data_IF_701606194485
#
_entry.id   IF_701606194485
#
_cell.length_a   1.000
_cell.length_b   1.000
_cell.length_c   1.000
_cell.angle_alpha   90.00
_cell.angle_beta   90.00
_cell.angle_gamma   90.00
#
_symmetry.space_group_name_H-M   'P 1'
#
loop_
_entity.id
_entity.type
_entity.pdbx_description
1 polymer ?
#
# COMPACT_ATOMS: atom_id res chain seq x y z
N UNK A 1 29.82 39.40 63.50
CA UNK A 1 29.14 38.48 63.34
C UNK A 1 27.97 38.52 62.43
N UNK A 2 28.54 37.94 60.97
CA UNK A 2 27.97 37.69 60.06
C UNK A 2 27.33 36.42 59.77
N UNK A 3 25.92 35.85 60.22
CA UNK A 3 25.14 34.60 60.32
C UNK A 3 25.09 34.21 58.63
N UNK A 4 26.15 33.62 57.58
CA UNK A 4 25.52 33.42 56.53
C UNK A 4 24.92 32.20 56.08
N UNK A 5 22.88 32.61 56.45
CA UNK A 5 22.22 31.66 55.80
C UNK A 5 22.62 30.79 54.83
N UNK A 6 22.49 29.52 54.93
CA UNK A 6 22.91 28.53 54.05
C UNK A 6 21.78 28.51 53.23
N UNK A 7 21.76 28.20 51.76
CA UNK A 7 20.31 28.22 50.73
C UNK A 7 20.23 26.88 50.84
N UNK A 8 20.53 25.85 51.52
CA UNK A 8 20.00 24.66 51.55
C UNK A 8 20.15 24.43 52.71
N UNK A 9 18.47 24.55 52.98
CA UNK A 9 18.02 23.75 54.11
C UNK A 9 17.55 22.75 53.79
N UNK A 10 18.49 21.61 54.69
CA UNK A 10 17.79 20.10 54.85
C UNK A 10 16.60 20.47 55.02
N UNK A 11 15.81 19.65 54.38
CA UNK A 11 14.43 18.84 54.52
C UNK A 11 14.66 17.56 55.76
N UNK A 12 14.57 18.21 56.72
CA UNK A 12 14.49 17.05 57.52
C UNK A 12 13.70 15.93 57.94
N UNK A 13 14.32 14.21 57.64
CA UNK A 13 13.64 12.94 57.53
C UNK A 13 12.81 13.35 58.91
N UNK A 14 11.42 13.68 58.68
CA UNK A 14 10.62 13.25 59.71
C UNK A 14 10.41 11.99 58.60
N UNK A 15 10.56 11.00 59.13
CA UNK A 15 10.03 9.33 58.62
C UNK A 15 8.44 9.66 59.36
N UNK A 16 7.54 10.03 58.72
CA UNK A 16 6.31 9.73 58.58
C UNK A 16 5.87 8.69 57.71
N UNK A 17 5.63 7.48 58.18
CA UNK A 17 5.44 6.36 57.18
C UNK A 17 3.58 6.76 57.51
N UNK A 18 3.74 7.07 56.38
CA UNK A 18 2.37 7.03 55.82
C UNK A 18 2.12 6.34 54.67
N UNK A 19 1.57 5.30 54.87
CA UNK A 19 1.48 4.31 53.93
C UNK A 19 0.49 4.76 53.08
N UNK A 20 0.95 5.67 51.95
CA UNK A 20 0.57 6.10 50.97
C UNK A 20 0.88 5.19 49.77
N UNK A 21 -0.04 3.89 49.23
CA UNK A 21 0.31 3.58 47.74
C UNK A 21 0.95 4.65 47.51
N UNK A 22 1.96 4.16 46.41
CA UNK A 22 3.03 4.67 45.38
C UNK A 22 1.83 5.63 44.40
N UNK A 23 2.27 6.81 44.19
CA UNK A 23 1.95 7.92 43.36
C UNK A 23 2.00 7.31 42.34
N UNK A 24 1.20 6.79 42.06
CA UNK A 24 1.41 5.89 40.08
C UNK A 24 1.22 7.47 39.70
N UNK A 25 2.25 7.70 38.69
CA UNK A 25 2.12 8.84 37.85
C UNK A 25 1.36 8.37 36.72
N UNK A 26 0.61 9.59 36.38
CA UNK A 26 -0.61 9.74 35.45
C UNK A 26 -0.28 9.52 34.41
N UNK A 27 1.02 8.34 34.01
CA UNK A 27 1.22 7.41 33.21
C UNK A 27 0.33 6.05 33.35
N UNK A 28 -0.61 6.15 32.62
CA UNK A 28 -1.67 4.54 32.92
C UNK A 28 -1.06 3.94 32.29
N UNK A 29 -0.14 2.79 32.92
CA UNK A 29 0.84 1.66 32.67
C UNK A 29 0.18 0.27 32.10
N UNK A 30 -0.98 0.48 32.96
CA UNK A 30 -1.75 -0.57 32.83
C UNK A 30 -3.41 -0.86 31.83
N UNK A 31 -3.75 -0.01 31.57
CA UNK A 31 -5.06 -0.25 30.74
C UNK A 31 -4.56 -0.46 29.66
N UNK A 32 -3.76 0.33 29.25
CA UNK A 32 -3.75 0.36 27.28
C UNK A 32 -2.75 -0.81 26.54
N UNK A 33 -2.25 -1.42 27.57
CA UNK A 33 -1.31 -2.52 26.73
C UNK A 33 -1.74 -3.67 26.31
N UNK A 34 -2.80 -4.20 26.99
CA UNK A 34 -3.74 -5.32 25.96
C UNK A 34 -4.17 -4.86 24.42
N UNK A 35 -5.00 -3.73 24.70
CA UNK A 35 -5.19 -3.21 23.58
C UNK A 35 -3.94 -2.97 22.56
N UNK A 36 -3.30 -1.91 22.66
CA UNK A 36 -2.12 -1.68 21.79
C UNK A 36 -1.74 -2.97 21.32
N UNK A 37 -1.71 -3.91 21.95
CA UNK A 37 -1.24 -5.09 20.97
C UNK A 37 -1.97 -6.12 20.61
N UNK A 38 -3.02 -6.02 20.76
CA UNK A 38 -4.23 -6.80 19.43
C UNK A 38 -4.67 -5.51 18.31
N UNK A 39 -4.01 -4.04 18.59
CA UNK A 39 -3.98 -3.66 17.53
C UNK A 39 -3.07 -3.43 16.49
N UNK A 40 -1.85 -4.15 17.27
CA UNK A 40 -0.83 -3.97 16.47
C UNK A 40 -0.65 -5.51 15.82
N UNK A 41 -1.63 -6.54 16.29
CA UNK A 41 -1.78 -7.99 15.61
C UNK A 41 -2.52 -7.63 14.42
N UNK A 42 -3.68 -6.86 14.24
CA UNK A 42 -4.19 -6.31 13.53
C UNK A 42 -3.51 -6.05 12.42
N UNK A 43 -2.93 -5.38 12.86
CA UNK A 43 -1.88 -3.88 11.86
C UNK A 43 -0.89 -4.87 11.01
N UNK A 44 -0.14 -6.04 11.51
CA UNK A 44 0.38 -7.24 11.45
C UNK A 44 -0.52 -8.00 10.57
N UNK A 45 -1.06 -8.46 10.97
CA UNK A 45 -2.53 -8.94 9.64
C UNK A 45 -2.92 -7.74 8.36
N UNK A 46 -2.82 -7.10 8.44
CA UNK A 46 -3.29 -5.78 7.24
C UNK A 46 -2.09 -6.13 6.72
N UNK A 47 -0.86 -6.10 7.17
CA UNK A 47 0.98 -5.60 6.73
C UNK A 47 0.90 -7.16 5.34
N UNK A 48 0.60 -8.30 6.33
CA UNK A 48 0.79 -9.46 5.44
C UNK A 48 0.27 -9.54 3.95
N UNK A 49 -1.45 -9.26 4.39
CA UNK A 49 -2.33 -8.91 3.25
C UNK A 49 -2.10 -8.46 2.37
N UNK A 50 -1.37 -6.78 2.68
CA UNK A 50 -0.99 -5.98 1.66
C UNK A 50 0.18 -6.59 0.53
N UNK A 51 0.83 -6.91 1.41
CA UNK A 51 2.56 -7.59 0.84
C UNK A 51 1.71 -8.80 0.04
N UNK A 52 1.14 -9.66 0.54
CA UNK A 52 0.43 -10.80 -0.44
C UNK A 52 -0.26 -10.10 -1.34
N UNK A 53 -0.79 -9.06 -1.45
CA UNK A 53 -1.28 -8.37 -2.47
C UNK A 53 -1.03 -8.12 -3.85
N UNK A 54 0.64 -7.19 -3.42
CA UNK A 54 1.11 -6.70 -4.23
C UNK A 54 2.18 -7.90 -4.89
N UNK A 55 2.39 -9.02 -4.19
CA UNK A 55 2.47 -10.42 -5.05
C UNK A 55 1.80 -11.11 -5.65
N UNK A 56 0.37 -10.80 -5.43
CA UNK A 56 -0.83 -11.47 -6.46
C UNK A 56 -0.60 -10.21 -7.55
N UNK A 57 -0.69 -9.04 -7.03
CA UNK A 57 -0.83 -7.96 -8.11
C UNK A 57 0.46 -8.25 -9.01
N UNK A 58 1.78 -8.26 -8.92
CA UNK A 58 2.78 -8.79 -10.17
C UNK A 58 2.53 -9.98 -10.59
N UNK A 59 1.82 -11.06 -9.73
CA UNK A 59 1.57 -12.39 -10.90
C UNK A 59 0.29 -12.24 -12.05
N UNK A 60 -0.60 -11.34 -11.47
CA UNK A 60 -1.37 -10.69 -12.30
C UNK A 60 -0.94 -10.08 -13.43
N UNK A 61 -0.08 -9.13 -13.46
CA UNK A 61 0.94 -8.71 -14.42
C UNK A 61 1.45 -9.82 -15.25
N UNK A 62 1.89 -10.52 -14.87
CA UNK A 62 3.42 -11.25 -15.26
C UNK A 62 2.52 -12.40 -15.92
N UNK A 63 1.40 -12.54 -15.90
CA UNK A 63 0.08 -13.29 -16.88
C UNK A 63 -0.77 -12.92 -17.28
N UNK A 64 -0.48 -11.67 -18.31
CA UNK A 64 -1.37 -10.40 -18.79
C UNK A 64 -3.11 -10.77 -18.47
N UNK A 65 -2.63 -10.58 -16.67
CA UNK A 65 -4.89 -10.98 -16.54
C UNK A 65 -5.52 -9.71 -16.19
N UNK A 66 -4.96 -8.80 -16.40
CA UNK A 66 -5.33 -7.67 -15.78
C UNK A 66 -6.42 -6.66 -16.40
N UNK A 67 -6.83 -7.81 -17.47
CA UNK A 67 -8.21 -6.56 -18.23
C UNK A 67 -9.18 -7.23 -18.70
N UNK A 68 -9.37 -8.77 -18.23
CA UNK A 68 -10.13 -9.43 -18.18
C UNK A 68 -11.24 -9.05 -17.35
N UNK A 69 -11.60 -8.55 -16.49
CA UNK A 69 -12.74 -8.52 -15.95
C UNK A 69 -13.12 -6.63 -16.41
N UNK A 70 -14.01 -6.17 -17.45
CA UNK A 70 -13.92 -4.86 -18.15
C UNK A 70 -15.26 -4.20 -17.33
N UNK A 71 -15.54 -4.23 -15.68
CA UNK A 71 -16.09 -4.17 -15.40
C UNK A 71 -16.51 -3.53 -13.89
N UNK A 72 -16.46 -1.93 -13.71
CA UNK A 72 -16.22 -2.21 -11.91
C UNK A 72 -17.57 -2.64 -11.30
N UNK A 73 -17.44 -3.69 -10.41
CA UNK A 73 -18.47 -4.43 -9.76
C UNK A 73 -17.65 -3.93 -8.35
N UNK A 74 -17.04 -3.00 -7.44
CA UNK A 74 -16.44 -3.31 -5.94
C UNK A 74 -17.68 -4.68 -5.00
N UNK A 75 -18.95 -4.81 -5.23
CA UNK A 75 -19.40 -5.22 -4.45
C UNK A 75 -20.21 -6.31 -4.99
N UNK A 76 -21.18 -6.39 -6.37
CA UNK A 76 -21.47 -7.57 -6.73
C UNK A 76 -20.30 -8.29 -7.04
N UNK A 77 -18.98 -7.89 -7.43
CA UNK A 77 -18.15 -8.50 -8.10
C UNK A 77 -17.43 -9.73 -7.17
N UNK A 78 -18.13 -9.86 -5.98
CA UNK A 78 -17.75 -10.48 -5.12
C UNK A 78 -17.66 -12.03 -5.41
N UNK A 79 -18.86 -12.46 -6.26
CA UNK A 79 -19.34 -13.40 -6.23
C UNK A 79 -18.55 -13.63 -8.05
N UNK A 80 -17.93 -14.76 -7.98
CA UNK A 80 -17.55 -14.89 -9.60
C UNK A 80 -18.67 -15.56 -10.42
N UNK A 81 -18.69 -15.50 -11.69
CA UNK A 81 -19.50 -16.57 -12.84
C UNK A 81 -19.81 -18.01 -12.14
N UNK A 82 -21.27 -18.07 -11.41
CA UNK A 82 -21.82 -19.52 -11.45
C UNK A 82 -22.50 -20.73 -12.45
N UNK A 83 -22.30 -20.09 -13.82
CA UNK A 83 -23.15 -20.75 -14.69
C UNK A 83 -22.70 -20.86 -16.09
N UNK A 84 -22.50 -21.58 -16.75
CA UNK A 84 -21.70 -21.24 -18.13
C UNK A 84 -22.49 -19.97 -19.01
N UNK A 85 -23.74 -20.11 -18.88
CA UNK A 85 -24.12 -18.45 -19.67
C UNK A 85 -23.59 -17.26 -18.48
N UNK A 86 -23.06 -17.07 -17.44
CA UNK A 86 -22.42 -16.23 -16.73
C UNK A 86 -20.94 -15.99 -17.36
N UNK A 87 -20.06 -16.89 -17.42
CA UNK A 87 -18.65 -17.78 -18.11
C UNK A 87 -18.52 -16.90 -19.52
N UNK A 88 -19.85 -17.28 -20.42
CA UNK A 88 -19.93 -17.10 -21.69
C UNK A 88 -20.40 -15.24 -21.90
N UNK A 89 -20.98 -14.61 -21.00
CA UNK A 89 -21.23 -13.38 -20.65
C UNK A 89 -20.10 -12.28 -20.60
N UNK A 90 -19.02 -13.23 -19.89
CA UNK A 90 -18.15 -12.08 -19.39
C UNK A 90 -16.93 -12.31 -19.88
N UNK A 91 -17.10 -13.43 -21.02
CA UNK A 91 -15.99 -13.72 -22.14
C UNK A 91 -16.59 -12.57 -23.35
N UNK A 92 -17.92 -12.94 -24.02
CA UNK A 92 -18.16 -11.99 -24.54
C UNK A 92 -17.66 -10.33 -24.69
N UNK A 93 -17.98 -9.64 -23.22
CA UNK A 93 -17.67 -8.32 -23.17
C UNK A 93 -15.91 -8.49 -23.01
N UNK A 94 -15.22 -9.72 -22.56
CA UNK A 94 -13.77 -9.21 -22.51
C UNK A 94 -13.08 -9.30 -24.01
N UNK A 95 -14.08 -10.06 -24.82
CA UNK A 95 -13.91 -9.65 -26.68
C UNK A 95 -14.31 -8.86 -27.02
N UNK A 96 -14.12 -7.75 -26.98
CA UNK A 96 -14.74 -6.57 -26.86
C UNK A 96 -13.67 -5.50 -26.65
N UNK A 97 -12.57 -5.85 -26.10
CA UNK A 97 -11.79 -5.24 -25.75
C UNK A 97 -10.83 -4.73 -26.93
N UNK A 98 -9.37 -4.33 -27.04
CA UNK A 98 -8.20 -4.32 -27.40
C UNK A 98 -7.11 -5.25 -27.57
N UNK A 99 -7.35 -5.66 -26.20
CA UNK A 99 -5.98 -6.81 -25.75
C UNK A 99 -6.56 -8.35 -26.38
N UNK A 100 -8.15 -8.38 -26.80
CA UNK A 100 -8.42 -9.37 -27.15
C UNK A 100 -8.35 -9.39 -28.68
N UNK A 101 -8.75 -8.20 -29.26
CA UNK A 101 -9.05 -8.34 -30.84
C UNK A 101 -7.62 -8.49 -31.11
N UNK A 102 -6.28 -7.75 -30.80
CA UNK A 102 -5.13 -7.69 -31.10
C UNK A 102 -3.90 -8.36 -30.25
N UNK A 103 -3.83 -9.29 -29.60
CA UNK A 103 -3.19 -10.22 -29.08
C UNK A 103 -4.07 -11.18 -28.53
N UNK A 104 -5.13 -11.68 -28.29
CA UNK A 104 -5.37 -12.63 -27.60
C UNK A 104 -6.90 -13.59 -28.40
N UNK A 105 -6.85 -12.72 -29.66
CA UNK A 105 -7.67 -13.63 -30.82
C UNK A 105 -8.25 -14.75 -31.25
N UNK A 106 -9.00 -15.45 -30.64
CA UNK A 106 -8.67 -17.31 -30.61
C UNK A 106 -8.61 -17.83 -29.25
N UNK A 107 -8.62 -17.02 -28.31
CA UNK A 107 -8.38 -17.52 -27.42
C UNK A 107 -9.53 -18.61 -26.98
N UNK A 108 -9.79 -19.49 -26.26
CA UNK A 108 -10.77 -20.86 -25.53
C UNK A 108 -11.08 -19.61 -24.38
N UNK A 109 -12.75 -20.27 -23.98
CA UNK A 109 -12.76 -20.05 -22.67
C UNK A 109 -12.18 -20.52 -21.56
N UNK A 110 -11.74 -21.67 -21.81
CA UNK A 110 -10.77 -21.99 -20.49
C UNK A 110 -9.89 -20.57 -20.34
N UNK A 111 -8.75 -20.84 -21.28
CA UNK A 111 -8.28 -19.68 -21.14
C UNK A 111 -8.18 -18.77 -20.82
N UNK A 112 -9.50 -17.74 -20.94
CA UNK A 112 -10.27 -16.72 -20.28
C UNK A 112 -10.27 -16.87 -18.78
N UNK A 113 -10.74 -18.56 -18.49
CA UNK A 113 -11.27 -18.58 -17.25
C UNK A 113 -10.00 -18.14 -16.42
N UNK A 114 -8.74 -18.80 -17.04
CA UNK A 114 -7.40 -18.78 -16.80
C UNK A 114 -7.19 -17.29 -16.00
N UNK A 115 -7.17 -16.61 -16.81
CA UNK A 115 -6.62 -15.23 -17.01
C UNK A 115 -7.88 -14.05 -16.23
N UNK A 116 -9.42 -15.16 -15.68
CA UNK A 116 -10.23 -13.91 -15.08
C UNK A 116 -9.82 -14.44 -13.08
N UNK A 117 -9.43 -15.85 -13.07
CA UNK A 117 -9.39 -16.04 -11.62
C UNK A 117 -7.73 -15.79 -11.05
N UNK A 118 -6.93 -15.06 -11.84
CA UNK A 118 -5.89 -14.15 -11.42
C UNK A 118 -6.46 -12.84 -11.13
N UNK A 119 -7.77 -12.32 -12.10
CA UNK A 119 -7.87 -10.78 -11.77
C UNK A 119 -8.84 -10.82 -10.47
N UNK A 120 -9.88 -11.97 -10.77
CA UNK A 120 -10.62 -11.80 -9.64
C UNK A 120 -10.03 -12.05 -8.22
N UNK A 121 -9.19 -13.30 -8.13
CA UNK A 121 -8.47 -13.25 -6.64
C UNK A 121 -7.87 -11.81 -6.28
N UNK A 122 -7.31 -11.23 -7.39
CA UNK A 122 -6.39 -9.95 -6.62
C UNK A 122 -7.39 -9.07 -6.40
N UNK A 123 -8.68 -8.86 -6.92
CA UNK A 123 -9.94 -8.12 -6.82
C UNK A 123 -10.49 -8.42 -5.48
N UNK A 124 -10.67 -10.05 -5.10
CA UNK A 124 -11.05 -10.52 -4.15
C UNK A 124 -10.36 -10.25 -2.73
N UNK A 125 -8.85 -10.01 -3.14
CA UNK A 125 -7.80 -9.77 -1.92
C UNK A 125 -8.00 -8.31 -1.12
N UNK A 126 -8.15 -7.70 -2.50
CA UNK A 126 -9.03 -5.65 -2.20
C UNK A 126 -10.10 -6.19 -1.02
N UNK A 127 -10.42 -6.85 -1.56
CA UNK A 127 -12.12 -6.72 -0.76
C UNK A 127 -11.79 -7.50 0.94
N UNK A 128 -11.17 -8.26 0.92
CA UNK A 128 -10.73 -9.18 1.93
C UNK A 128 -9.97 -8.10 2.89
N UNK A 129 -9.14 -7.59 2.56
CA UNK A 129 -8.17 -6.77 3.16
C UNK A 129 -9.08 -5.40 3.60
N UNK A 130 -9.67 -4.40 2.76
CA UNK A 130 -11.26 -3.69 3.15
C UNK A 130 -11.76 -4.15 4.28
N UNK A 131 -12.37 -5.55 4.04
CA UNK A 131 -12.95 -5.72 5.74
C UNK A 131 -12.32 -6.41 6.70
N UNK A 132 -10.97 -6.53 6.45
CA UNK A 132 -10.68 -7.22 7.66
C UNK A 132 -9.84 -5.86 8.29
N UNK A 133 -9.97 -4.44 7.61
CA UNK A 133 -9.70 -3.09 8.08
C UNK A 133 -11.16 -2.81 8.53
N UNK A 134 -11.94 -2.77 8.26
CA UNK A 134 -13.27 -1.83 8.79
C UNK A 134 -13.94 -2.71 9.62
N UNK A 135 -13.43 -4.25 9.48
CA UNK A 135 -14.22 -5.36 10.95
C UNK A 135 -13.00 -4.84 12.31
N UNK A 136 -12.33 -4.69 11.93
CA UNK A 136 -11.32 -4.49 12.91
C UNK A 136 -11.10 -3.10 13.58
N UNK A 137 -11.27 -2.16 12.44
CA UNK A 137 -11.74 -1.24 13.24
C UNK A 137 -13.06 -0.85 14.13
N UNK A 138 -14.10 -0.75 13.18
CA UNK A 138 -15.10 -0.86 14.16
C UNK A 138 -15.40 -1.57 15.16
N UNK A 139 -14.73 -3.16 15.52
CA UNK A 139 -14.12 -3.40 17.22
C UNK A 139 -14.21 -2.75 17.60
N UNK A 140 -12.56 -2.34 17.65
CA UNK A 140 -11.44 -1.40 18.23
C UNK A 140 -12.48 -0.11 18.79
N UNK A 141 -13.19 0.93 17.91
CA UNK A 141 -13.64 1.92 17.52
C UNK A 141 -14.98 1.50 19.18
N UNK A 142 -15.75 0.68 18.72
CA UNK A 142 -17.04 0.36 19.25
C UNK A 142 -16.62 0.09 20.90
N UNK A 143 -15.43 -0.72 20.84
CA UNK A 143 -15.00 -0.83 22.54
C UNK A 143 -14.20 -0.23 23.21
N UNK A 144 -14.25 1.19 22.92
CA UNK A 144 -13.27 2.53 23.17
C UNK A 144 -11.95 1.55 23.60
N UNK A 145 -11.40 0.65 22.55
CA UNK A 145 -9.67 0.61 23.06
C UNK A 145 -8.89 1.25 22.11
N UNK A 146 -9.38 2.20 21.11
CA UNK A 146 -8.63 2.77 20.30
C UNK A 146 -7.42 4.10 21.26
N UNK A 147 -6.24 4.16 21.32
CA UNK A 147 -5.72 4.99 22.28
C UNK A 147 -5.80 6.40 21.51
N UNK A 148 -5.99 7.40 22.40
CA UNK A 148 -5.46 9.01 22.18
C UNK A 148 -5.13 8.59 21.10
N UNK A 149 -5.48 10.02 20.21
CA UNK A 149 -4.53 10.18 18.75
C UNK A 149 -4.34 8.87 17.84
N UNK A 150 -4.96 8.03 18.14
CA UNK A 150 -4.99 6.83 16.94
C UNK A 150 -6.03 7.40 16.55
N UNK A 151 -7.19 7.09 16.37
CA UNK A 151 -8.27 7.02 15.54
C UNK A 151 -8.27 7.70 14.16
N UNK A 152 -7.52 9.06 13.63
CA UNK A 152 -7.17 9.74 12.76
C UNK A 152 -6.74 9.01 11.65
N UNK A 153 -5.23 8.00 12.50
CA UNK A 153 -4.29 7.27 12.02
C UNK A 153 -4.82 6.21 11.54
N UNK A 154 -5.82 5.17 11.74
CA UNK A 154 -6.00 4.31 11.42
C UNK A 154 -7.58 4.20 10.76
N UNK A 155 -8.35 5.51 10.72
CA UNK A 155 -9.09 5.83 9.84
C UNK A 155 -8.43 6.54 8.07
N UNK A 156 -6.80 6.46 8.56
CA UNK A 156 -6.39 6.97 7.40
C UNK A 156 -6.21 5.89 6.54
N UNK A 157 -5.78 4.49 6.74
CA UNK A 157 -5.39 3.23 6.43
C UNK A 157 -6.77 2.94 5.73
N UNK A 158 -7.86 3.44 5.89
CA UNK A 158 -9.19 2.69 5.14
C UNK A 158 -9.13 3.65 3.89
N UNK A 159 -9.04 5.04 4.11
CA UNK A 159 -9.55 6.33 2.94
C UNK A 159 -8.06 5.71 2.27
N UNK A 160 -7.16 5.39 2.35
CA UNK A 160 -6.22 5.51 1.65
C UNK A 160 -6.37 4.43 0.85
N UNK A 161 -6.69 2.83 1.21
CA UNK A 161 -7.43 1.74 1.14
C UNK A 161 -8.34 1.68 -0.08
N UNK A 162 -9.45 2.81 0.14
CA UNK A 162 -10.82 3.45 -0.30
C UNK A 162 -9.99 3.90 -2.15
N UNK A 163 -9.13 4.89 -1.88
CA UNK A 163 -8.34 5.52 -2.94
C UNK A 163 -7.28 4.75 -4.00
N UNK A 164 -6.85 3.04 -3.20
CA UNK A 164 -6.34 2.52 -3.73
C UNK A 164 -6.63 1.50 -4.85
N UNK A 165 -8.42 1.43 -4.46
CA UNK A 165 -9.45 0.83 -4.81
C UNK A 165 -10.09 1.77 -6.18
N UNK A 166 -9.93 3.10 -5.84
CA UNK A 166 -10.19 4.04 -7.26
C UNK A 166 -9.24 4.19 -7.97
N UNK A 167 -8.12 4.24 -7.59
CA UNK A 167 -6.56 4.04 -8.66
C UNK A 167 -7.07 2.89 -9.30
N UNK A 168 -6.83 1.95 -8.66
CA UNK A 168 -7.00 0.22 -9.26
C UNK A 168 -7.69 0.44 -10.83
N UNK A 169 -8.89 1.06 -10.75
CA UNK A 169 -10.41 0.97 -11.66
C UNK A 169 -9.57 1.89 -12.33
N UNK A 170 -9.21 2.88 -12.05
CA UNK A 170 -8.72 3.85 -13.34
C UNK A 170 -7.31 3.54 -13.68
N UNK A 171 -6.73 2.79 -13.35
CA UNK A 171 -5.75 1.94 -14.01
C UNK A 171 -5.84 0.87 -14.76
N UNK A 172 -6.87 0.18 -14.60
CA UNK A 172 -7.82 -0.67 -15.56
C UNK A 172 -8.50 -0.43 -16.34
N UNK A 173 -9.21 1.19 -16.32
CA UNK A 173 -10.18 1.68 -17.38
C UNK A 173 -9.21 2.33 -18.93
N UNK A 174 -7.93 2.48 -18.61
CA UNK A 174 -7.12 2.76 -19.65
C UNK A 174 -6.46 2.21 -20.56
N UNK A 175 -6.80 0.65 -20.54
CA UNK A 175 -6.13 -0.67 -21.31
C UNK A 175 -7.92 -1.00 -21.63
N UNK A 176 -9.05 -0.31 -21.18
CA UNK A 176 -10.49 -1.33 -21.64
C UNK A 176 -10.73 -0.41 -23.21
N UNK A 177 -10.19 0.44 -23.31
CA UNK A 177 -10.69 1.09 -24.68
C UNK A 177 -9.37 1.77 -25.62
N UNK A 178 -9.50 2.41 -26.86
CA UNK A 178 -8.45 3.12 -27.63
C UNK A 178 -7.26 1.68 -27.83
N UNK A 179 -6.45 1.75 -28.31
CA UNK A 179 -5.51 1.27 -29.08
C UNK A 179 -4.12 0.33 -28.07
N UNK A 180 -4.49 0.53 -26.69
CA UNK A 180 -3.98 0.17 -25.83
C UNK A 180 -4.20 -1.56 -25.66
N UNK A 181 -2.81 -2.20 -25.69
CA UNK A 181 -3.16 -3.80 -25.07
C UNK A 181 -2.95 -3.64 -23.50
N UNK A 182 -2.56 -2.93 -22.80
CA UNK A 182 -2.18 -2.67 -21.56
C UNK A 182 -2.40 -1.51 -20.71
N UNK A 183 -2.56 -1.80 -19.11
CA UNK A 183 -2.82 -0.43 -18.56
C UNK A 183 -1.85 0.81 -18.95
N UNK A 184 -2.40 1.83 -18.68
CA UNK A 184 -1.29 3.06 -18.73
C UNK A 184 -0.13 2.73 -17.86
N UNK A 185 1.24 2.97 -17.90
CA UNK A 185 2.68 3.11 -17.07
C UNK A 185 2.37 3.41 -15.97
N UNK A 186 2.02 4.85 -16.43
CA UNK A 186 2.35 5.92 -15.32
C UNK A 186 0.61 6.02 -14.44
N UNK A 187 0.14 4.86 -14.56
CA UNK A 187 -1.15 4.56 -13.64
C UNK A 187 -0.96 3.27 -13.32
N UNK A 188 -0.29 2.77 -13.56
CA UNK A 188 0.54 1.35 -12.74
C UNK A 188 1.41 1.83 -11.94
N UNK A 189 2.24 2.82 -11.91
CA UNK A 189 3.15 3.27 -11.20
C UNK A 189 2.69 4.39 -10.14
N UNK A 190 1.43 4.99 -10.10
CA UNK A 190 0.58 5.81 -9.22
C UNK A 190 0.00 4.70 -8.05
N UNK A 191 -0.69 3.57 -9.01
CA UNK A 191 -1.37 2.04 -8.26
C UNK A 191 0.08 1.70 -7.24
N UNK A 192 0.86 1.17 -7.68
CA UNK A 192 1.93 0.33 -7.35
C UNK A 192 2.50 1.56 -5.76
N UNK A 193 2.96 2.61 -6.29
CA UNK A 193 3.21 3.48 -5.49
C UNK A 193 2.41 3.28 -4.29
N UNK A 194 1.22 4.07 -4.52
CA UNK A 194 0.07 3.93 -3.15
C UNK A 194 0.21 2.90 -2.37
N UNK A 195 0.01 1.65 -3.00
CA UNK A 195 0.53 0.39 -2.37
C UNK A 195 1.36 0.21 -1.27
N UNK A 196 3.03 0.69 -1.89
CA UNK A 196 3.55 0.61 -1.37
C UNK A 196 3.60 2.13 -0.04
N UNK A 197 3.30 2.78 -0.05
CA UNK A 197 3.02 3.92 1.21
C UNK A 197 1.78 3.81 2.18
N UNK A 198 0.90 2.72 1.76
CA UNK A 198 -0.52 1.92 2.79
C UNK A 198 0.89 1.30 3.52
N UNK A 199 1.31 0.32 2.68
CA UNK A 199 2.41 -0.73 3.56
C UNK A 199 2.87 0.05 4.65
N UNK A 200 4.01 1.35 3.82
CA UNK A 200 4.95 2.08 4.79
C UNK A 200 3.88 2.67 5.54
N UNK A 201 3.03 3.22 6.50
CA UNK A 201 2.27 3.52 6.93
C UNK A 201 1.60 2.45 8.02
N UNK A 202 1.44 1.30 7.27
CA UNK A 202 1.63 -0.02 8.43
C UNK A 202 2.21 -0.37 9.12
N UNK A 203 3.42 -0.30 8.22
CA UNK A 203 4.80 -1.02 9.21
C UNK A 203 4.77 0.30 10.29
N UNK A 204 4.61 1.30 9.95
CA UNK A 204 4.94 2.29 11.12
C UNK A 204 4.22 2.43 12.44
N UNK A 205 2.77 2.06 11.57
CA UNK A 205 1.89 2.26 12.74
C UNK A 205 2.20 1.15 13.84
N UNK A 206 2.15 0.28 13.78
CA UNK A 206 2.07 -0.98 14.25
C UNK A 206 4.42 -0.85 14.76
N UNK A 207 4.72 -0.34 14.66
CA UNK A 207 6.16 -0.38 15.48
C UNK A 207 5.83 0.98 16.14
N UNK A 208 5.53 1.76 15.94
CA UNK A 208 4.64 3.17 16.73
C UNK A 208 3.92 2.35 18.14
N UNK A 209 3.29 2.01 17.94
CA UNK A 209 2.65 1.66 18.81
C UNK A 209 2.92 0.18 19.57
N UNK A 210 3.93 -0.10 19.13
CA UNK A 210 5.00 -0.93 20.16
C UNK A 210 5.81 -0.31 21.31
N UNK A 211 5.63 1.05 21.37
CA UNK A 211 6.41 1.84 21.61
C UNK A 211 6.01 2.72 23.23
N UNK A 212 6.31 2.86 24.33
CA UNK A 212 6.09 3.36 24.84
C UNK A 212 6.38 5.25 25.04
N UNK A 213 5.43 6.03 24.57
CA UNK A 213 5.77 7.44 24.81
C UNK A 213 7.03 8.36 24.99
N UNK A 214 8.03 7.73 26.49
CA UNK A 214 8.62 7.81 26.83
C UNK A 214 10.03 7.26 26.04
N UNK A 215 9.78 5.87 25.45
CA UNK A 215 10.88 5.49 24.44
C UNK A 215 10.87 6.16 23.05
N UNK A 216 9.97 6.97 22.75
CA UNK A 216 9.56 7.48 21.36
C UNK A 216 10.60 9.16 21.35
N UNK A 217 10.65 9.67 22.63
CA UNK A 217 10.99 10.37 23.32
C UNK A 217 12.44 10.05 23.37
N UNK A 218 12.76 9.11 24.01
CA UNK A 218 14.02 8.76 24.44
C UNK A 218 15.02 8.64 22.91
N UNK A 219 14.17 8.02 22.26
CA UNK A 219 14.85 7.69 20.44
C UNK A 219 15.08 8.59 19.43
N UNK A 220 13.93 9.66 20.19
CA UNK A 220 14.08 11.29 19.67
C UNK A 220 15.33 12.04 19.89
N UNK A 221 15.63 11.74 21.29
CA UNK A 221 16.93 12.39 21.84
C UNK A 221 18.11 12.08 21.39
N UNK A 222 17.95 10.29 21.26
CA UNK A 222 19.58 10.00 21.05
C UNK A 222 19.57 9.85 19.65
N UNK A 223 18.86 10.14 18.37
CA UNK A 223 18.88 9.89 17.08
C UNK A 223 20.30 10.45 16.95
N UNK A 224 20.71 9.46 16.41
CA UNK A 224 21.91 9.66 15.78
C UNK A 224 21.58 10.10 14.08
N UNK A 225 22.19 11.34 13.62
CA UNK A 225 21.66 12.10 12.69
C UNK A 225 21.97 11.55 11.55
N UNK A 226 23.61 11.18 11.21
CA UNK A 226 24.24 9.73 9.98
C UNK A 226 23.21 9.02 9.74
N UNK A 227 22.58 8.64 10.77
CA UNK A 227 21.91 7.12 10.37
C UNK A 227 20.72 7.20 10.00
N UNK A 228 20.12 8.36 10.62
CA UNK A 228 18.68 8.62 10.60
C UNK A 228 18.65 9.34 9.08
N UNK A 229 19.69 10.12 8.43
CA UNK A 229 19.60 11.19 7.27
C UNK A 229 20.03 9.87 5.93
N UNK A 230 20.71 8.76 6.18
CA UNK A 230 20.85 7.71 5.51
C UNK A 230 19.96 6.55 5.13
N UNK A 231 19.29 6.18 6.30
CA UNK A 231 18.05 5.67 6.30
C UNK A 231 17.04 5.71 5.60
N UNK A 232 16.50 7.53 5.69
CA UNK A 232 16.01 7.95 5.15
C UNK A 232 15.94 8.09 3.42
N UNK A 233 17.12 8.38 3.05
CA UNK A 233 18.08 8.77 1.84
C UNK A 233 17.55 7.25 1.04
N UNK A 234 18.25 6.24 1.66
CA UNK A 234 17.90 4.87 1.36
C UNK A 234 16.10 4.43 0.48
N UNK A 235 15.42 4.88 2.14
CA UNK A 235 13.90 4.64 1.50
C UNK A 235 13.73 5.29 0.78
N UNK A 236 13.94 7.06 0.58
CA UNK A 236 12.89 7.50 -0.67
C UNK A 236 14.10 7.00 -2.16
N UNK A 237 15.03 6.67 -2.33
CA UNK A 237 15.84 6.19 -3.37
C UNK A 237 14.98 4.82 -3.45
N UNK A 238 14.76 3.87 -2.90
CA UNK A 238 14.10 2.27 -2.76
C UNK A 238 12.74 2.75 -3.51
N UNK A 239 12.14 3.70 -2.51
CA UNK A 239 10.82 4.28 -3.62
C UNK A 239 10.67 4.72 -4.92
N UNK A 240 11.46 5.71 -5.02
CA UNK A 240 11.88 6.03 -6.53
C UNK A 240 12.28 5.07 -7.69
N UNK A 241 13.27 3.89 -7.12
CA UNK A 241 13.31 2.70 -7.89
C UNK A 241 12.02 2.39 -8.09
N UNK A 242 11.02 1.77 -6.98
CA UNK A 242 9.85 0.77 -7.21
C UNK A 242 9.00 1.66 -8.27
N UNK A 243 8.84 3.01 -8.48
CA UNK A 243 8.03 3.87 -9.54
C UNK A 243 9.09 3.96 -10.60
N UNK A 244 9.99 3.69 -10.81
CA UNK A 244 10.53 3.59 -11.90
C UNK A 244 10.56 2.06 -12.14
N UNK A 245 10.26 1.42 -11.56
CA UNK A 245 10.71 -0.09 -12.12
C UNK A 245 9.37 0.10 -12.18
N UNK A 246 8.11 -0.11 -11.95
CA UNK A 246 7.12 0.24 -12.30
C UNK A 246 6.24 0.50 -13.79
N UNK A 247 6.55 1.94 -14.29
CA UNK A 247 6.93 2.67 -15.45
C UNK A 247 7.69 1.35 -16.38
N UNK A 248 8.78 1.09 -16.35
CA UNK A 248 9.57 0.33 -17.11
C UNK A 248 8.74 -1.36 -17.75
N UNK A 249 7.87 -1.53 -16.57
CA UNK A 249 7.18 -2.39 -16.57
C UNK A 249 6.06 -2.56 -17.29
N UNK A 250 5.64 -1.51 -17.39
CA UNK A 250 4.19 -0.84 -17.57
C UNK A 250 4.22 -1.01 -19.12
N UNK A 251 5.46 -0.06 -20.08
CA UNK A 251 5.40 -0.42 -20.83
C UNK A 251 6.44 -1.93 -21.55
N UNK A 252 6.59 -2.50 -21.13
CA UNK A 252 7.38 -4.12 -21.82
C UNK A 252 8.41 -3.96 -21.52
N UNK A 253 9.41 -2.83 -21.24
CA UNK A 253 10.81 -1.99 -21.58
C UNK A 253 11.97 -3.57 -22.05
N UNK A 254 11.44 -4.61 -20.64
CA UNK A 254 12.73 -5.42 -20.90
C UNK A 254 12.65 -6.27 -21.99
N UNK A 255 11.43 -6.73 -22.53
CA UNK A 255 11.17 -7.74 -23.25
C UNK A 255 11.41 -6.98 -24.91
N UNK A 256 10.97 -5.47 -24.82
CA UNK A 256 10.87 -4.70 -26.40
C UNK A 256 12.99 -4.18 -26.46
N UNK A 257 13.60 -3.89 -25.03
CA UNK A 257 14.97 -3.53 -25.17
C UNK A 257 15.88 -4.78 -24.48
N UNK A 258 16.09 -5.71 -25.27
CA UNK A 258 16.92 -6.62 -24.46
C UNK A 258 18.50 -6.35 -24.66
N UNK A 259 18.89 -5.81 -25.45
CA UNK A 259 20.39 -5.01 -25.50
C UNK A 259 20.96 -4.32 -24.45
N UNK A 260 20.53 -4.29 -23.18
CA UNK A 260 21.30 -3.40 -22.05
C UNK A 260 22.73 -3.62 -22.51
N UNK A 261 23.49 -2.45 -21.72
CA UNK A 261 22.97 -0.99 -21.52
C UNK A 261 22.28 -0.61 -22.82
N UNK A 262 22.18 -0.84 -23.83
CA UNK A 262 21.71 -0.39 -25.06
C UNK A 262 20.16 -0.34 -24.95
N UNK A 263 19.45 0.43 -26.09
CA UNK A 263 18.30 -0.02 -26.67
C UNK A 263 17.87 0.00 -27.66
N UNK A 264 17.96 -1.11 -28.77
CA UNK A 264 18.02 -1.21 -30.18
C UNK A 264 19.14 -0.76 -31.08
N UNK A 265 20.16 -0.76 -29.71
CA UNK A 265 21.62 -0.34 -30.71
C UNK A 265 22.19 1.16 -30.40
N UNK A 266 21.47 2.07 -29.85
CA UNK A 266 21.52 3.20 -28.84
C UNK A 266 21.17 3.40 -27.41
N UNK A 267 22.04 4.38 -27.00
CA UNK A 267 21.79 4.53 -25.25
C UNK A 267 20.06 5.10 -25.21
N UNK A 268 19.37 5.37 -25.95
CA UNK A 268 18.25 5.86 -26.06
C UNK A 268 17.34 4.96 -26.80
N UNK A 269 16.18 4.74 -26.74
CA UNK A 269 15.29 4.37 -27.85
C UNK A 269 15.14 5.09 -29.53
N UNK A 270 14.72 4.69 -30.08
CA UNK A 270 14.47 5.15 -31.71
C UNK A 270 13.00 6.56 -31.41
N UNK A 271 13.76 7.11 -31.84
CA UNK A 271 12.75 8.46 -31.97
C UNK A 271 11.85 8.53 -30.69
N UNK A 272 12.59 8.50 -29.12
CA UNK A 272 12.07 8.96 -27.65
C UNK A 272 10.81 10.16 -27.79
N UNK A 273 10.99 10.95 -28.49
CA UNK A 273 10.03 11.85 -28.53
C UNK A 273 8.96 12.18 -29.62
N UNK A 274 8.56 11.20 -30.76
CA UNK A 274 7.76 10.80 -31.62
C UNK A 274 6.40 11.45 -31.58
N UNK A 275 6.00 11.83 -30.70
CA UNK A 275 4.84 12.55 -30.29
C UNK A 275 4.69 14.15 -30.27
N UNK A 276 4.09 14.80 -30.70
CA UNK A 276 3.79 16.06 -30.73
C UNK A 276 2.62 16.67 -29.89
N UNK A 277 2.80 17.43 -28.65
CA UNK A 277 3.41 17.84 -28.01
C UNK A 277 4.46 17.00 -27.64
N UNK A 278 5.96 17.42 -27.54
CA UNK A 278 7.00 16.31 -26.91
C UNK A 278 6.41 15.31 -25.33
N UNK A 279 5.64 16.43 -24.71
CA UNK A 279 5.31 15.48 -23.17
C UNK A 279 3.97 14.75 -23.52
N UNK A 280 3.85 14.73 -24.37
CA UNK A 280 2.99 13.60 -24.79
C UNK A 280 3.38 12.03 -24.73
N UNK A 281 4.78 11.91 -25.13
CA UNK A 281 5.67 10.73 -25.32
C UNK A 281 5.80 9.91 -23.74
N UNK A 282 5.68 11.18 -22.31
CA UNK A 282 5.43 10.54 -21.06
C UNK A 282 4.11 9.69 -20.69
N UNK A 283 2.84 9.68 -21.66
CA UNK A 283 2.02 9.67 -21.36
C UNK A 283 0.75 8.96 -22.27
N UNK A 284 1.33 8.81 -23.61
CA UNK A 284 0.18 8.35 -24.59
C UNK A 284 1.39 7.44 -25.54
N UNK A 285 3.02 7.43 -25.11
CA UNK A 285 4.02 6.02 -26.27
C UNK A 285 3.56 5.08 -25.55
N UNK A 286 3.45 3.71 -25.74
CA UNK A 286 3.45 2.42 -25.37
C UNK A 286 4.43 1.83 -25.34
N UNK A 287 5.80 2.50 -25.87
CA UNK A 287 7.21 2.33 -25.75
C UNK A 287 8.26 2.03 -26.92
#
# INVERSE_FOLDING_TARGET
MNDKRSIFEEVGSQSAATDGAPVQGMIDQGRGAGARFWIRIWLYLLFALVVTMILVGGLTRLTDSGLSITEWKPVSGALPPLSAEAWQSEFEKYKAIPEYELQNKGMSLAEFQFIYWWEWGHRQLGRVIGLVWAVGFAVFFAARKIPAGWTGRLLLLGVLGGMQGAIGWWMVASGLTGERLDVASYRLATHLGLAFVILGFIAWFALSLGLSERALLQQRRRREQRLFSMSTGLMHFTFLQILIGALVAGIDAGRNYIDWPLMAGGFFPPDPFSLTPWWRNFFEDDG
#
